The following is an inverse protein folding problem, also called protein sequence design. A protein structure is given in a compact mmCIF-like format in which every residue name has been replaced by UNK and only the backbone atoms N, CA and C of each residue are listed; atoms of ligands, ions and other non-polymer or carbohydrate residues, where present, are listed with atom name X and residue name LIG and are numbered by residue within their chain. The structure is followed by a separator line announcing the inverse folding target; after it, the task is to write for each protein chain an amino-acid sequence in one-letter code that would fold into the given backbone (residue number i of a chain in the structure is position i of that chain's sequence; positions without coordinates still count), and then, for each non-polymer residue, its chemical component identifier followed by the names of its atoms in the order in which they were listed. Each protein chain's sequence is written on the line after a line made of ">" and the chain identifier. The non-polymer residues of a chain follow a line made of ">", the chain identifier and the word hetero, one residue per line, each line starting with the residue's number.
data_IF_637259102458
#
_entry.id   IF_637259102458
#
_cell.length_a   1.000
_cell.length_b   1.000
_cell.length_c   1.000
_cell.angle_alpha   90.00
_cell.angle_beta   90.00
_cell.angle_gamma   90.00
#
_symmetry.space_group_name_H-M   'P 1'
#
loop_
_entity.id
_entity.type
_entity.pdbx_description
1 polymer ?
#
# COMPACT_ATOMS: atom_id res chain seq x y z
N UNK A 1 1.10 -16.55 -11.58
CA UNK A 1 0.36 -15.64 -11.00
C UNK A 1 -0.96 -14.91 -12.15
N UNK A 2 -2.49 -15.37 -11.28
CA UNK A 2 -3.63 -14.82 -12.19
C UNK A 2 -3.65 -13.52 -12.36
N UNK A 3 -3.55 -12.46 -13.50
CA UNK A 3 -3.76 -11.43 -13.38
C UNK A 3 -5.19 -11.41 -12.67
N UNK A 4 -6.14 -12.21 -12.71
CA UNK A 4 -7.32 -11.01 -11.83
C UNK A 4 -7.38 -11.59 -10.41
N UNK A 5 -6.44 -12.78 -10.22
CA UNK A 5 -6.14 -12.72 -8.50
C UNK A 5 -5.28 -11.13 -8.18
N UNK A 6 -4.57 -10.67 -8.94
CA UNK A 6 -3.07 -9.71 -8.32
C UNK A 6 -4.02 -8.50 -8.16
N UNK A 7 -5.29 -8.29 -9.42
CA UNK A 7 -6.18 -7.17 -9.33
C UNK A 7 -6.99 -6.82 -7.97
N UNK A 8 -7.66 -8.08 -7.83
CA UNK A 8 -8.60 -8.73 -6.34
C UNK A 8 -7.88 -8.15 -5.43
N UNK A 9 -6.33 -8.46 -5.20
CA UNK A 9 -5.32 -8.62 -3.73
C UNK A 9 -5.54 -7.13 -3.96
N UNK A 10 -4.74 -6.20 -4.91
CA UNK A 10 -4.30 -4.86 -4.69
C UNK A 10 -5.95 -4.29 -4.70
N UNK A 11 -7.62 -4.79 -4.98
CA UNK A 11 -8.52 -4.01 -4.89
C UNK A 11 -8.69 -3.73 -3.26
N UNK A 12 -8.47 -5.26 -2.48
CA UNK A 12 -9.28 -5.13 -1.42
C UNK A 12 -8.29 -4.31 -0.33
N UNK A 13 -6.76 -4.37 -1.10
CA UNK A 13 -5.92 -3.48 0.07
C UNK A 13 -6.26 -2.14 -0.27
N UNK A 14 -6.63 -1.71 -1.47
CA UNK A 14 -6.84 -0.62 -1.52
C UNK A 14 -8.16 0.22 -0.25
N UNK A 15 -9.38 -0.76 -0.77
CA UNK A 15 -10.31 -0.81 0.40
C UNK A 15 -10.04 -0.87 1.65
N UNK A 16 -9.56 -1.66 2.33
CA UNK A 16 -8.90 -1.65 4.01
C UNK A 16 -8.09 -0.26 3.77
N UNK A 17 -7.15 -0.12 2.96
CA UNK A 17 -6.57 1.26 3.36
C UNK A 17 -7.14 2.80 3.31
N UNK A 18 -8.61 2.35 2.06
CA UNK A 18 -9.54 3.96 2.24
C UNK A 18 -9.99 4.08 3.16
N UNK A 19 -10.65 2.76 3.67
CA UNK A 19 -11.22 2.74 5.23
C UNK A 19 -10.35 2.94 6.89
N UNK A 20 -9.03 2.63 6.30
CA UNK A 20 -8.25 2.82 7.28
C UNK A 20 -8.02 3.84 8.16
N UNK A 21 -7.68 5.19 6.41
CA UNK A 21 -7.34 6.05 6.54
C UNK A 21 -8.46 7.26 6.90
N UNK A 22 -9.40 6.84 7.07
CA UNK A 22 -10.71 7.70 7.83
C UNK A 22 -10.73 7.93 8.99
N UNK A 23 -9.82 6.88 9.49
CA UNK A 23 -9.55 7.25 11.02
C UNK A 23 -8.64 8.55 11.48
N UNK A 24 -8.67 9.80 11.71
CA UNK A 24 -7.85 10.61 12.18
C UNK A 24 -7.21 10.09 13.36
N UNK A 25 -7.56 9.47 14.11
CA UNK A 25 -7.13 9.08 15.65
C UNK A 25 -6.17 7.80 15.68
N UNK A 26 -5.86 7.21 14.23
CA UNK A 26 -4.92 6.25 13.75
C UNK A 26 -3.69 6.31 14.58
N UNK A 27 -3.29 5.28 15.36
CA UNK A 27 -1.90 5.27 15.87
C UNK A 27 -0.46 5.07 15.01
N UNK A 28 0.53 4.96 15.26
CA UNK A 28 1.45 4.91 14.42
C UNK A 28 1.75 2.80 14.54
N UNK A 29 1.44 2.57 15.32
CA UNK A 29 1.46 1.28 15.10
C UNK A 29 0.25 0.41 14.65
N UNK A 30 -0.94 0.77 14.46
CA UNK A 30 -1.87 0.30 13.79
C UNK A 30 -1.35 0.31 12.23
N UNK A 31 -0.85 1.96 12.09
CA UNK A 31 -0.05 1.91 10.74
C UNK A 31 0.69 1.03 10.12
N UNK A 32 1.88 1.25 11.49
CA UNK A 32 2.57 -0.27 11.02
C UNK A 32 2.36 -1.49 10.64
N UNK A 33 1.19 -1.91 10.83
CA UNK A 33 0.29 -3.43 10.61
C UNK A 33 0.33 -3.19 9.62
N UNK A 34 -0.89 -2.02 9.05
CA UNK A 34 -1.23 -2.05 7.86
C UNK A 34 -0.07 -2.06 6.56
N UNK A 35 0.87 -1.06 6.64
CA UNK A 35 2.23 -1.18 6.01
C UNK A 35 2.67 -2.22 5.67
N UNK A 36 3.10 -3.39 6.80
CA UNK A 36 3.27 -4.55 7.06
C UNK A 36 2.10 -5.19 5.89
N UNK A 37 1.42 -5.24 6.03
CA UNK A 37 0.19 -6.11 5.46
C UNK A 37 0.29 -5.76 3.46
N UNK A 38 0.69 -4.07 3.69
CA UNK A 38 0.34 -3.89 2.40
C UNK A 38 2.04 -4.08 1.10
N UNK A 39 2.79 -4.22 2.13
CA UNK A 39 4.05 -4.99 1.69
C UNK A 39 4.26 -6.00 1.11
N UNK A 40 3.23 -6.90 1.78
CA UNK A 40 3.42 -8.76 1.95
C UNK A 40 2.39 -8.52 0.72
N UNK A 41 1.68 -8.26 0.40
CA UNK A 41 0.64 -8.23 -1.02
C UNK A 41 1.11 -7.64 -2.18
N UNK A 42 2.07 -6.60 -1.80
CA UNK A 42 2.69 -6.08 -3.06
C UNK A 42 4.31 -7.41 -3.50
N UNK A 43 4.30 -7.55 -2.29
CA UNK A 43 5.68 -8.53 -2.90
C UNK A 43 5.12 -10.12 -3.32
N UNK A 44 3.77 -10.54 -2.79
CA UNK A 44 3.10 -11.76 -3.49
C UNK A 44 2.93 -11.30 -5.06
N UNK A 45 2.00 -10.38 -5.19
CA UNK A 45 1.20 -9.39 -6.26
C UNK A 45 2.30 -9.29 -7.39
N UNK A 46 3.24 -9.09 -7.62
CA UNK A 46 4.70 -8.18 -7.97
C UNK A 46 5.98 -8.52 -8.10
N UNK A 47 6.16 -9.77 -7.46
CA UNK A 47 7.23 -10.42 -7.76
C UNK A 47 7.42 -11.13 -9.06
N UNK A 48 6.28 -11.49 -9.49
CA UNK A 48 7.04 -11.91 -11.03
C UNK A 48 6.63 -11.48 -11.80
N UNK A 49 5.40 -10.52 -11.57
CA UNK A 49 5.62 -9.72 -12.72
C UNK A 49 6.02 -8.59 -12.94
N UNK A 50 6.91 -7.62 -11.84
CA UNK A 50 7.01 -6.76 -11.75
C UNK A 50 7.56 -5.87 -10.49
N UNK A 51 9.14 -6.72 -10.25
CA UNK A 51 9.77 -6.57 -8.66
C UNK A 51 10.09 -4.81 -8.07
N UNK A 52 10.06 -3.90 -9.62
CA UNK A 52 10.33 -2.90 -9.13
C UNK A 52 8.98 -1.95 -8.75
N UNK A 53 8.11 -2.24 -8.67
CA UNK A 53 6.83 -2.13 -8.09
C UNK A 53 6.87 -1.82 -6.71
N UNK A 54 7.41 -3.09 -6.00
CA UNK A 54 8.04 -3.45 -4.45
C UNK A 54 8.65 -2.19 -4.21
N UNK A 55 9.89 -2.02 -4.69
CA UNK A 55 11.08 -1.37 -4.28
C UNK A 55 10.17 0.18 -4.56
N UNK A 56 9.69 0.52 -5.43
CA UNK A 56 9.25 2.16 -5.70
C UNK A 56 8.10 2.39 -4.39
N UNK A 57 8.02 1.08 -3.96
CA UNK A 57 6.53 1.27 -2.73
C UNK A 57 7.50 1.87 -1.14
N UNK A 58 8.60 0.92 -1.33
CA UNK A 58 9.13 1.16 -0.11
C UNK A 58 10.11 2.08 -0.42
N UNK A 59 10.50 3.00 -1.21
CA UNK A 59 10.93 4.16 -1.36
C UNK A 59 9.88 5.03 -1.28
N UNK A 60 9.02 5.43 -1.48
CA UNK A 60 8.21 6.01 -1.29
C UNK A 60 7.95 6.12 0.42
N UNK A 61 7.21 5.07 0.83
CA UNK A 61 7.46 4.86 2.34
C UNK A 61 8.92 5.46 3.02
N UNK A 62 10.00 5.12 2.76
CA UNK A 62 11.43 5.55 3.00
C UNK A 62 11.40 7.13 3.17
N UNK A 63 10.53 7.91 2.57
CA UNK A 63 11.05 9.07 2.23
C UNK A 63 9.58 9.69 2.62
N UNK A 64 8.92 9.40 3.16
CA UNK A 64 7.62 10.10 4.45
C UNK A 64 8.15 10.90 5.30
N UNK A 65 7.68 11.86 5.88
CA UNK A 65 7.74 13.04 7.04
C UNK A 65 7.58 12.18 7.97
N UNK A 66 8.73 11.51 9.08
CA UNK A 66 8.59 11.11 10.52
C UNK A 66 7.38 11.54 11.36
N UNK A 67 6.77 13.46 11.11
CA UNK A 67 6.27 14.07 11.28
C UNK A 67 4.63 13.74 10.98
N UNK A 68 4.55 12.85 9.72
CA UNK A 68 3.60 12.70 9.01
C UNK A 68 2.24 11.78 10.07
N UNK A 69 0.99 12.40 10.29
CA UNK A 69 0.14 11.74 10.79
C UNK A 69 -0.26 10.39 10.04
N UNK A 70 -0.33 9.02 10.76
CA UNK A 70 -0.70 7.76 10.22
C UNK A 70 -1.46 8.08 9.04
N UNK A 71 -2.88 8.35 8.94
CA UNK A 71 -3.71 8.11 8.37
C UNK A 71 -3.02 9.43 6.59
N UNK A 72 -2.68 9.95 6.84
CA UNK A 72 -1.85 10.75 5.38
C UNK A 72 -0.76 9.99 4.91
N UNK A 73 0.13 9.41 6.07
CA UNK A 73 0.91 8.01 5.06
C UNK A 73 0.06 6.95 4.11
N UNK A 74 -1.15 6.56 4.95
CA UNK A 74 -1.59 5.90 4.28
C UNK A 74 -2.38 6.38 3.38
N UNK A 75 -2.82 7.42 3.09
CA UNK A 75 -3.08 8.41 1.75
C UNK A 75 -1.77 8.22 0.47
N UNK A 76 -1.10 8.94 1.16
CA UNK A 76 0.86 8.53 0.35
C UNK A 76 0.53 6.75 -0.52
N UNK A 77 0.69 6.11 0.49
CA UNK A 77 0.60 4.18 0.13
C UNK A 77 -0.79 4.46 -1.15
N UNK A 78 -1.89 4.64 -1.02
CA UNK A 78 -2.95 4.25 -1.33
C UNK A 78 -2.88 5.03 -2.61
N UNK A 79 -2.22 6.67 -3.14
CA UNK A 79 -2.58 7.44 -4.83
C UNK A 79 -0.99 6.62 -4.94
N UNK A 80 -0.21 5.83 -4.52
CA UNK A 80 0.57 4.52 -5.10
C UNK A 80 -0.10 3.34 -5.97
N UNK A 81 -0.56 2.53 -4.89
CA UNK A 81 -1.26 1.62 -5.13
C UNK A 81 -2.31 1.66 -6.27
N UNK A 82 -3.15 2.59 -5.93
CA UNK A 82 -4.29 2.96 -6.99
C UNK A 82 -3.46 3.21 -8.73
N UNK A 83 -2.52 3.50 -8.58
CA UNK A 83 -1.50 4.19 -10.02
C UNK A 83 -1.12 2.92 -10.35
N UNK A 84 -0.47 1.52 -9.13
CA UNK A 84 -0.44 0.24 -9.41
C UNK A 84 -1.60 -0.33 -10.14
N UNK A 85 -2.59 -0.34 -9.69
CA UNK A 85 -3.60 -1.41 -9.85
C UNK A 85 -4.50 -0.31 -11.67
N UNK A 86 -4.34 0.45 -12.08
CA UNK A 86 -4.89 1.32 -13.21
C UNK A 86 -3.33 0.45 -14.07
N UNK A 87 -2.06 0.37 -13.78
CA UNK A 87 -1.01 -0.34 -14.44
C UNK A 87 -1.56 -1.85 -14.94
N UNK A 88 -2.22 -2.52 -14.39
CA UNK A 88 -2.37 -4.02 -14.76
C UNK A 88 -3.40 -4.23 -15.13
#
# INVERSE_FOLDING_TARGET
>A
MDRNYIYDQLRDLISDGLNTMKDHTLSEPAYDIWLKYSEKILEITTKDYNPSILMNYLRLVSNMDSYMPPYQKIGMCLDYLIRVMQML
#
